data_IF_404972873442
#
_entry.id   IF_404972873442
#
_cell.length_a   1.000
_cell.length_b   1.000
_cell.length_c   1.000
_cell.angle_alpha   90.00
_cell.angle_beta   90.00
_cell.angle_gamma   90.00
#
_symmetry.space_group_name_H-M   'P 1'
#
loop_
_entity.id
_entity.type
_entity.pdbx_description
1 polymer ?
#
# COMPACT_ATOMS: atom_id res chain seq x y z
N UNK A 1 2.84 9.86 -31.44
CA UNK A 1 2.50 8.84 -30.20
C UNK A 1 1.23 9.11 -30.28
N UNK A 2 0.41 7.63 -29.94
CA UNK A 2 -1.13 7.44 -29.86
C UNK A 2 -1.50 8.17 -28.30
N UNK A 3 -2.71 9.07 -28.19
CA UNK A 3 -3.02 8.90 -26.78
C UNK A 3 -3.57 7.53 -26.52
N UNK A 4 -3.11 7.31 -25.12
CA UNK A 4 -3.45 5.85 -24.36
C UNK A 4 -4.62 6.30 -24.40
N UNK A 5 -5.33 4.86 -24.46
CA UNK A 5 -6.94 4.97 -23.54
C UNK A 5 -7.15 4.34 -22.60
N UNK A 6 -7.43 5.27 -21.09
CA UNK A 6 -8.05 4.98 -20.02
C UNK A 6 -8.43 3.47 -20.09
N UNK A 7 -8.01 2.32 -19.26
CA UNK A 7 -8.10 1.02 -19.22
C UNK A 7 -7.90 0.19 -20.15
N UNK A 8 -7.01 0.26 -20.80
CA UNK A 8 -6.30 -0.40 -21.83
C UNK A 8 -4.72 -0.22 -21.77
N UNK A 9 -4.18 -1.62 -21.10
CA UNK A 9 -2.89 -1.66 -20.66
C UNK A 9 -1.75 -1.78 -21.20
N UNK A 10 -0.98 -0.89 -22.26
CA UNK A 10 -0.30 -0.76 -23.55
C UNK A 10 0.78 -2.37 -23.42
N UNK A 11 1.13 -2.65 -24.23
CA UNK A 11 2.46 -3.50 -24.11
C UNK A 11 3.53 -2.89 -23.73
N UNK A 12 4.05 -2.22 -23.74
CA UNK A 12 5.24 -1.56 -23.83
C UNK A 12 5.24 -1.19 -21.64
N UNK A 13 4.01 -1.17 -21.67
CA UNK A 13 3.61 -0.65 -20.19
C UNK A 13 4.12 -1.95 -19.31
N UNK A 14 3.31 -2.68 -20.14
CA UNK A 14 3.46 -4.10 -19.94
C UNK A 14 5.05 -4.45 -19.37
N UNK A 15 5.32 -4.90 -20.44
CA UNK A 15 6.70 -5.54 -20.22
C UNK A 15 7.72 -4.57 -19.41
N UNK A 16 8.10 -3.07 -19.57
CA UNK A 16 8.36 -2.38 -18.89
C UNK A 16 8.46 -2.92 -17.51
N UNK A 17 6.86 -2.71 -16.89
CA UNK A 17 6.65 -3.20 -15.30
C UNK A 17 6.63 -4.61 -14.77
N UNK A 18 7.13 -5.63 -15.73
CA UNK A 18 7.72 -7.04 -16.13
C UNK A 18 8.90 -7.45 -15.78
N UNK A 19 9.94 -6.33 -16.38
CA UNK A 19 11.17 -5.92 -16.01
C UNK A 19 11.45 -5.79 -14.91
N UNK A 20 11.06 -4.17 -14.74
CA UNK A 20 11.79 -3.22 -13.60
C UNK A 20 11.07 -4.31 -12.08
N UNK A 21 10.03 -5.06 -12.39
CA UNK A 21 9.57 -5.74 -10.89
C UNK A 21 10.20 -7.35 -11.20
N UNK A 22 10.37 -7.97 -11.94
CA UNK A 22 10.53 -9.64 -12.44
C UNK A 22 9.27 -10.23 -11.81
N UNK A 23 8.67 -9.45 -12.56
CA UNK A 23 6.90 -10.21 -11.97
C UNK A 23 6.36 -10.42 -13.38
N UNK A 24 4.72 -11.35 -13.13
CA UNK A 24 4.32 -11.75 -14.08
C UNK A 24 3.32 -11.09 -14.51
N UNK A 25 2.75 -11.18 -15.76
CA UNK A 25 1.72 -10.28 -16.33
C UNK A 25 0.45 -10.27 -15.92
N UNK A 26 0.00 -11.12 -14.67
CA UNK A 26 -1.27 -10.92 -13.78
C UNK A 26 -0.91 -10.05 -13.04
N UNK A 27 0.02 -10.15 -12.59
CA UNK A 27 0.50 -8.85 -10.82
C UNK A 27 0.15 -7.43 -11.75
N UNK A 28 1.00 -7.62 -13.10
CA UNK A 28 1.02 -6.19 -13.98
C UNK A 28 0.15 -5.91 -14.18
N UNK A 29 -1.04 -6.50 -14.65
CA UNK A 29 -2.28 -6.34 -14.84
C UNK A 29 -3.22 -5.71 -14.04
N UNK A 30 -2.65 -6.45 -12.14
CA UNK A 30 -3.36 -6.08 -10.91
C UNK A 30 -3.26 -5.02 -10.32
N UNK A 31 -1.90 -4.24 -10.76
CA UNK A 31 -1.37 -3.39 -10.51
C UNK A 31 -1.82 -2.00 -11.37
N UNK A 32 -1.85 -2.05 -12.87
CA UNK A 32 -1.96 -1.43 -13.56
C UNK A 32 -4.33 -0.99 -13.19
N UNK A 33 -5.14 -1.83 -12.51
CA UNK A 33 -6.23 -2.06 -12.03
C UNK A 33 -6.08 -0.78 -10.83
N UNK A 34 -5.23 -1.34 -9.78
CA UNK A 34 -4.91 -0.37 -8.81
C UNK A 34 -4.32 0.96 -9.28
N UNK A 35 -3.80 1.34 -10.39
CA UNK A 35 -3.79 2.46 -10.83
C UNK A 35 -4.88 3.69 -10.68
N UNK A 36 -5.59 2.84 -11.84
CA UNK A 36 -7.45 3.35 -12.09
C UNK A 36 -8.07 3.54 -10.52
N UNK A 37 -8.03 2.34 -9.89
CA UNK A 37 -8.61 2.81 -8.62
C UNK A 37 -8.34 3.75 -7.86
N UNK A 38 -7.27 4.02 -7.71
CA UNK A 38 -6.58 5.01 -6.62
C UNK A 38 -6.81 6.68 -7.59
N UNK A 39 -6.76 6.98 -8.83
CA UNK A 39 -6.80 7.78 -9.40
C UNK A 39 -8.77 8.10 -8.93
N UNK A 40 -8.94 7.16 -9.24
CA UNK A 40 -10.97 6.93 -8.69
C UNK A 40 -11.70 7.41 -7.48
N UNK A 41 -10.45 6.58 -6.38
CA UNK A 41 -10.58 7.18 -5.11
C UNK A 41 -10.09 8.73 -4.69
N UNK A 42 -8.89 9.37 -6.04
CA UNK A 42 -9.16 10.69 -5.62
C UNK A 42 -9.54 11.39 -5.76
N UNK A 43 -10.63 10.90 -6.31
CA UNK A 43 -11.76 12.35 -6.80
C UNK A 43 -12.69 12.46 -5.77
N UNK A 44 -12.70 11.90 -4.53
CA UNK A 44 -13.57 11.80 -3.20
C UNK A 44 -12.94 13.35 -2.57
N UNK A 45 -11.64 13.39 -3.23
CA UNK A 45 -10.71 14.41 -1.53
C UNK A 45 -9.91 13.94 -0.66
N UNK A 46 -8.98 14.96 -0.90
CA UNK A 46 -8.02 14.86 0.98
C UNK A 46 -8.23 14.49 1.96
N UNK A 47 -9.15 15.00 1.78
CA UNK A 47 -9.83 15.02 3.29
C UNK A 47 -11.38 14.17 3.89
N UNK A 48 -11.66 13.63 2.82
CA UNK A 48 -12.34 12.40 3.23
C UNK A 48 -12.11 10.98 3.17
N UNK A 49 -10.91 10.13 2.64
CA UNK A 49 -9.79 9.19 2.91
C UNK A 49 -8.60 9.69 2.58
N UNK A 50 -7.81 8.61 3.43
CA UNK A 50 -6.52 8.52 3.90
C UNK A 50 -5.93 7.03 3.49
N UNK A 51 -4.86 6.84 2.58
CA UNK A 51 -4.25 5.98 1.86
C UNK A 51 -2.80 5.39 3.01
N UNK A 52 -3.05 4.17 3.03
CA UNK A 52 -2.26 3.68 3.85
C UNK A 52 -1.27 2.26 3.47
N UNK A 53 -0.36 1.82 4.64
CA UNK A 53 0.13 0.20 4.23
C UNK A 53 0.48 0.44 3.21
N UNK A 54 1.25 -1.34 2.82
CA UNK A 54 2.36 -1.41 1.60
C UNK A 54 2.03 -0.65 0.32
N UNK A 55 0.54 -0.42 0.09
CA UNK A 55 0.42 0.10 -1.72
C UNK A 55 0.54 1.73 -0.91
N UNK A 56 0.34 2.48 -0.30
CA UNK A 56 0.62 4.03 -0.15
C UNK A 56 2.29 4.08 -0.47
N UNK A 57 2.99 3.47 0.34
CA UNK A 57 4.61 2.93 0.13
C UNK A 57 4.95 3.09 -1.33
N UNK A 58 4.59 2.08 -1.92
CA UNK A 58 4.79 1.64 -3.39
C UNK A 58 4.70 2.91 -4.01
N UNK A 59 3.66 3.84 -3.60
CA UNK A 59 3.39 4.56 -4.58
C UNK A 59 3.41 5.93 -4.13
N UNK A 60 4.42 6.03 -3.61
CA UNK A 60 5.06 7.18 -2.47
C UNK A 60 6.33 7.21 -2.49
N UNK A 61 6.55 6.63 -1.06
CA UNK A 61 7.98 6.60 -0.86
C UNK A 61 8.79 5.57 -1.24
N UNK A 62 8.24 4.38 -1.80
CA UNK A 62 9.21 3.40 -1.95
C UNK A 62 8.59 2.79 -3.56
N UNK A 63 8.43 3.99 -4.98
CA UNK A 63 7.89 3.07 -5.65
C UNK A 63 8.91 2.38 -7.00
N UNK A 64 9.49 2.36 -6.20
CA UNK A 64 10.62 1.03 -6.91
C UNK A 64 10.68 -0.15 -6.26
N UNK A 65 10.39 -0.19 -5.17
CA UNK A 65 10.76 -1.47 -4.33
C UNK A 65 9.86 -3.19 -4.63
N UNK A 66 8.33 -2.98 -4.73
CA UNK A 66 7.39 -3.58 -5.35
C UNK A 66 6.15 -3.62 -5.90
N UNK A 67 5.49 -4.05 -6.27
CA UNK A 67 3.70 -4.12 -6.79
C UNK A 67 3.51 -5.03 -5.56
N UNK A 68 1.94 -3.89 -5.06
CA UNK A 68 1.10 -3.93 -4.47
C UNK A 68 -0.09 -4.94 -4.61
N UNK A 69 -1.03 -5.19 -3.90
CA UNK A 69 -2.11 -6.35 -4.57
C UNK A 69 -3.48 -5.94 -3.38
N UNK A 70 -3.26 -5.38 -2.30
CA UNK A 70 -4.22 -4.65 -1.94
C UNK A 70 -4.46 -3.26 -1.72
N UNK A 71 -5.64 -2.25 -1.28
CA UNK A 71 -5.51 -0.82 -1.25
C UNK A 71 -6.52 -0.81 0.66
N UNK A 72 -5.67 -0.47 1.42
CA UNK A 72 -6.06 -0.03 2.94
C UNK A 72 -6.30 1.54 2.84
N UNK A 73 -7.48 1.89 3.11
CA UNK A 73 -7.93 3.28 3.53
C UNK A 73 -8.29 3.19 4.64
N UNK A 74 -8.38 4.57 5.38
CA UNK A 74 -9.18 5.03 6.43
C UNK A 74 -10.03 6.06 6.20
N UNK A 75 -11.36 5.89 6.62
CA UNK A 75 -12.32 7.08 5.97
C UNK A 75 -12.12 8.15 7.51
N UNK A 76 -12.35 9.16 7.09
CA UNK A 76 -11.89 10.80 8.05
C UNK A 76 -13.45 11.19 8.41
N UNK A 77 -14.33 10.81 7.30
CA UNK A 77 -15.69 10.43 7.76
C UNK A 77 -16.43 9.82 8.94
N UNK A 78 -17.74 9.41 8.32
CA UNK A 78 -18.46 8.15 8.60
C UNK A 78 -18.27 7.16 7.46
N UNK A 79 -17.58 6.32 7.88
CA UNK A 79 -17.06 5.11 7.51
C UNK A 79 -17.74 4.57 6.25
N UNK A 80 -19.63 4.41 7.04
CA UNK A 80 -20.60 3.89 5.95
C UNK A 80 -20.54 5.04 4.64
N UNK A 81 -20.83 6.01 5.04
CA UNK A 81 -21.38 6.95 4.03
C UNK A 81 -19.69 7.27 2.67
N UNK A 82 -18.36 7.38 3.67
CA UNK A 82 -17.08 7.04 2.67
C UNK A 82 -17.33 5.91 2.07
N UNK A 83 -17.94 4.70 2.28
CA UNK A 83 -17.40 3.35 1.70
C UNK A 83 -18.69 3.28 0.22
N UNK A 84 -19.65 4.17 0.67
CA UNK A 84 -20.92 4.29 -0.50
C UNK A 84 -20.34 5.25 -1.35
N UNK A 85 -18.98 6.21 -1.58
CA UNK A 85 -18.77 7.60 -2.36
C UNK A 85 -17.50 6.38 -2.72
N UNK A 86 -16.96 5.46 -2.07
CA UNK A 86 -15.69 5.11 -2.88
C UNK A 86 -16.02 3.85 -3.75
N UNK A 87 -17.18 3.11 -3.78
CA UNK A 87 -17.85 2.66 -4.35
C UNK A 87 -18.16 2.93 -5.93
N UNK A 88 -19.16 4.28 -5.60
CA UNK A 88 -19.75 4.86 -6.37
C UNK A 88 -18.39 5.74 -7.58
N UNK A 89 -17.66 5.78 -7.22
CA UNK A 89 -16.63 6.54 -7.72
C UNK A 89 -15.38 5.39 -8.36
N UNK A 90 -15.30 4.56 -7.96
CA UNK A 90 -14.92 3.23 -8.63
C UNK A 90 -15.50 2.60 -9.54
N UNK A 91 -16.92 2.39 -9.33
CA UNK A 91 -18.03 1.71 -10.18
C UNK A 91 -18.12 2.83 -11.86
N UNK A 92 -18.36 4.32 -11.52
CA UNK A 92 -17.91 4.85 -12.32
C UNK A 92 -17.03 5.63 -13.26
N UNK A 93 -15.73 5.48 -12.60
CA UNK A 93 -14.58 5.74 -13.17
C UNK A 93 -13.85 4.55 -14.21
N UNK A 94 -14.65 2.99 -13.54
CA UNK A 94 -13.64 1.92 -14.60
C UNK A 94 -14.94 1.68 -15.51
N UNK A 95 -16.12 1.84 -15.53
CA UNK A 95 -17.33 1.40 -16.47
C UNK A 95 -16.85 1.00 -17.69
N UNK A 96 -16.15 2.47 -18.59
CA UNK A 96 -16.02 2.50 -19.74
C UNK A 96 -14.31 1.57 -19.83
N UNK A 97 -13.51 1.59 -19.20
CA UNK A 97 -12.32 1.15 -19.39
C UNK A 97 -12.35 -0.28 -19.08
N UNK A 98 -12.67 -0.85 -18.10
CA UNK A 98 -12.74 -2.29 -17.47
C UNK A 98 -14.47 -2.84 -17.58
N UNK A 99 -15.23 -2.34 -17.57
CA UNK A 99 -16.23 -3.26 -17.25
C UNK A 99 -17.29 -2.85 -16.16
N UNK A 100 -17.67 -3.64 -16.14
CA UNK A 100 -19.12 -3.77 -14.61
C UNK A 100 -18.22 -4.26 -13.41
N UNK A 101 -18.19 -3.52 -12.43
CA UNK A 101 -17.48 -3.69 -10.67
C UNK A 101 -18.25 -4.29 -9.74
N UNK A 102 -18.01 -5.16 -9.36
CA UNK A 102 -18.81 -5.79 -8.18
C UNK A 102 -17.95 -5.92 -7.01
N UNK A 103 -18.82 -5.50 -5.76
CA UNK A 103 -18.09 -5.88 -4.69
C UNK A 103 -18.44 -6.61 -4.01
N UNK A 104 -17.41 -7.82 -3.28
CA UNK A 104 -17.95 -8.79 -2.23
C UNK A 104 -17.21 -8.56 -1.02
N UNK A 105 -18.07 -8.73 0.28
CA UNK A 105 -19.45 -7.85 0.83
C UNK A 105 -18.98 -6.43 -0.09
N UNK A 106 -20.24 -5.96 -0.12
CA UNK A 106 -20.13 -4.31 -0.28
C UNK A 106 -19.46 -3.62 0.94
N UNK A 107 -18.55 -2.83 0.71
CA UNK A 107 -17.72 -1.91 1.53
C UNK A 107 -18.26 -1.53 2.64
N UNK A 108 -19.91 -1.15 2.18
CA UNK A 108 -20.36 -0.43 3.69
C UNK A 108 -20.50 -1.59 4.65
N UNK A 109 -20.81 -2.78 4.06
CA UNK A 109 -21.38 -4.09 4.93
C UNK A 109 -20.23 -4.73 5.28
N UNK A 110 -19.27 -4.82 4.81
CA UNK A 110 -17.43 -5.44 4.92
C UNK A 110 -17.11 -4.45 6.71
N UNK A 111 -16.98 -5.64 7.65
CA UNK A 111 -17.05 -5.29 9.06
C UNK A 111 -15.60 -5.21 9.35
N UNK A 112 -15.33 -4.24 10.54
CA UNK A 112 -13.51 -4.37 10.61
C UNK A 112 -13.11 -5.52 11.51
N UNK A 113 -12.00 -6.10 10.66
CA UNK A 113 -11.00 -5.76 9.82
C UNK A 113 -11.06 -6.48 8.18
N UNK A 114 -12.55 -7.12 8.02
CA UNK A 114 -12.35 -7.49 6.52
C UNK A 114 -12.21 -6.23 5.28
N UNK A 115 -11.34 -6.49 4.31
CA UNK A 115 -11.89 -6.35 3.17
C UNK A 115 -13.22 -6.84 2.56
N UNK A 116 -13.31 -5.89 1.41
CA UNK A 116 -13.92 -6.21 0.55
C UNK A 116 -13.15 -6.45 -0.95
N UNK A 117 -13.74 -7.73 -1.71
CA UNK A 117 -12.89 -8.07 -2.80
C UNK A 117 -13.58 -7.51 -3.81
N UNK A 118 -13.24 -6.27 -4.31
CA UNK A 118 -13.89 -5.58 -5.91
C UNK A 118 -12.65 -6.65 -6.70
N UNK A 119 -14.02 -7.17 -7.79
CA UNK A 119 -13.75 -7.82 -8.76
C UNK A 119 -14.19 -6.80 -10.20
N UNK A 120 -13.57 -7.40 -11.37
CA UNK A 120 -13.90 -6.59 -12.77
C UNK A 120 -12.54 -6.94 -13.38
N UNK A 121 -13.20 -8.03 -15.05
CA UNK A 121 -12.38 -7.69 -15.65
C UNK A 121 -11.71 -9.17 -15.47
N UNK A 122 -12.32 -10.11 -14.42
CA UNK A 122 -11.47 -10.81 -14.21
C UNK A 122 -10.40 -10.79 -13.16
N UNK A 123 -10.27 -9.86 -12.85
CA UNK A 123 -9.14 -9.41 -11.89
C UNK A 123 -9.62 -9.09 -10.33
N UNK A 124 -8.96 -9.21 -9.06
CA UNK A 124 -9.51 -9.11 -7.98
C UNK A 124 -8.43 -7.98 -7.36
N UNK A 125 -8.99 -7.58 -6.65
CA UNK A 125 -7.96 -6.40 -6.00
C UNK A 125 -9.04 -6.31 -4.52
N UNK A 126 -8.67 -6.94 -3.27
CA UNK A 126 -8.83 -6.40 -2.04
C UNK A 126 -9.05 -5.01 -1.13
N UNK A 127 -10.01 -4.33 -1.00
CA UNK A 127 -10.26 -2.95 -0.83
C UNK A 127 -10.75 -2.83 0.42
N UNK A 128 -9.53 -2.88 1.56
CA UNK A 128 -9.84 -2.15 3.32
C UNK A 128 -9.91 -0.85 3.43
N UNK A 129 -11.39 -0.81 4.20
CA UNK A 129 -11.50 0.50 4.63
C UNK A 129 -12.08 0.45 6.34
N UNK A 130 -11.06 0.83 6.85
CA UNK A 130 -10.97 1.18 8.26
C UNK A 130 -11.82 2.52 8.67
N UNK A 131 -12.17 2.60 9.20
CA UNK A 131 -12.51 3.70 10.52
C UNK A 131 -11.58 4.38 11.10
N UNK A 132 -11.44 5.84 11.37
CA UNK A 132 -10.21 6.68 12.32
C UNK A 132 -10.26 6.37 13.29
N UNK A 133 -11.47 5.94 14.02
CA UNK A 133 -12.11 6.11 15.30
C UNK A 133 -11.15 4.90 15.71
N UNK A 134 -10.21 4.60 16.77
CA UNK A 134 -9.38 3.49 17.22
C UNK A 134 -7.77 3.42 16.32
N UNK A 135 -7.90 3.93 15.84
CA UNK A 135 -6.75 4.34 14.71
C UNK A 135 -5.62 5.66 15.09
N UNK A 136 -4.73 4.92 15.40
CA UNK A 136 -3.35 5.96 16.19
C UNK A 136 -3.98 7.34 15.06
N UNK A 137 -3.64 8.42 15.80
CA UNK A 137 -2.93 9.46 15.26
C UNK A 137 -2.29 9.89 14.60
N UNK A 138 -1.73 8.93 13.83
CA UNK A 138 -0.13 9.41 12.80
C UNK A 138 -0.17 10.54 12.18
N UNK A 139 1.34 11.43 12.13
CA UNK A 139 1.00 12.37 11.27
C UNK A 139 0.95 12.14 9.86
N UNK A 140 -0.40 12.75 9.13
CA UNK A 140 -0.47 12.72 7.56
C UNK A 140 0.13 13.94 6.80
N UNK A 141 0.32 13.46 5.23
CA UNK A 141 0.37 14.46 4.17
C UNK A 141 -0.10 14.63 2.88
N UNK A 142 -0.96 15.15 2.34
CA UNK A 142 -0.98 14.85 0.84
C UNK A 142 0.14 14.69 -0.31
N UNK A 143 -0.10 13.37 -0.76
CA UNK A 143 0.94 13.07 -1.23
C UNK A 143 0.65 13.18 -2.92
N UNK A 144 1.25 13.40 -4.04
CA UNK A 144 0.97 12.75 -5.61
C UNK A 144 1.21 11.17 -5.60
N UNK A 145 0.23 10.46 -6.30
CA UNK A 145 0.27 9.28 -6.26
C UNK A 145 1.27 8.63 -7.67
N UNK A 146 2.03 7.82 -7.37
CA UNK A 146 2.60 7.20 -8.73
C UNK A 146 1.67 6.56 -9.23
N UNK A 147 1.09 7.36 -10.50
CA UNK A 147 0.76 6.53 -11.90
C UNK A 147 1.75 6.13 -12.52
N UNK A 148 2.52 4.28 -12.71
CA UNK A 148 3.14 3.81 -13.51
C UNK A 148 2.51 3.39 -14.72
N UNK A 149 1.36 3.96 -14.90
CA UNK A 149 0.93 3.40 -16.92
C UNK A 149 0.24 4.64 -17.23
N UNK A 150 1.04 4.81 -18.51
CA UNK A 150 0.38 6.06 -19.06
C UNK A 150 -0.73 6.59 -19.19
N UNK A 151 -1.76 5.41 -19.26
CA UNK A 151 -3.34 5.80 -19.58
C UNK A 151 -3.94 5.90 -18.00
N UNK A 152 -3.10 5.68 -16.90
CA UNK A 152 -3.62 5.73 -15.73
C UNK A 152 -3.51 7.66 -15.31
N UNK A 153 -5.26 7.67 -14.87
CA UNK A 153 -5.22 9.93 -14.62
C UNK A 153 -4.44 9.94 -13.33
N UNK A 154 -4.17 10.92 -12.90
CA UNK A 154 -2.86 11.43 -12.11
C UNK A 154 -4.16 11.35 -10.99
N UNK A 155 -3.21 11.19 -9.47
CA UNK A 155 -3.89 11.30 -8.20
C UNK A 155 -3.08 11.26 -7.27
N UNK A 156 -4.00 12.55 -6.22
CA UNK A 156 -3.32 12.99 -5.13
C UNK A 156 -4.10 12.14 -3.99
N UNK A 157 -3.48 11.80 -2.76
CA UNK A 157 -4.25 11.52 -1.98
C UNK A 157 -3.67 12.00 -0.36
N UNK A 158 -4.24 11.81 0.81
CA UNK A 158 -3.46 11.51 2.23
C UNK A 158 -2.80 10.67 2.25
N UNK A 159 -1.57 10.52 2.71
CA UNK A 159 -0.86 9.22 3.13
C UNK A 159 -0.44 10.18 4.02
N UNK A 160 0.18 8.95 5.13
CA UNK A 160 0.90 9.33 6.13
C UNK A 160 3.12 9.99 5.64
N UNK A 161 3.42 10.75 6.37
CA UNK A 161 4.26 11.25 6.25
C UNK A 161 5.82 10.20 6.31
N UNK A 162 6.56 10.59 5.97
CA UNK A 162 7.88 9.21 5.84
C UNK A 162 7.91 8.68 6.91
N UNK A 163 8.75 9.64 8.14
CA UNK A 163 8.69 9.30 9.52
C UNK A 163 7.49 8.55 10.04
N UNK A 164 6.17 8.87 9.61
CA UNK A 164 4.96 7.97 10.51
C UNK A 164 4.63 7.15 9.89
N UNK A 165 4.48 6.89 8.48
CA UNK A 165 4.68 5.40 7.52
C UNK A 165 5.94 4.40 8.32
N UNK A 166 7.49 4.72 8.92
CA UNK A 166 8.20 3.87 9.04
C UNK A 166 7.88 3.17 10.94
N UNK A 167 7.43 4.29 11.21
CA UNK A 167 6.98 3.85 12.69
C UNK A 167 5.54 3.28 12.50
N UNK A 168 4.51 3.61 12.13
CA UNK A 168 3.15 2.50 11.65
C UNK A 168 4.12 1.55 11.30
N UNK A 169 4.75 0.89 10.34
CA UNK A 169 5.51 -0.11 9.87
C UNK A 169 6.45 -1.10 10.69
N UNK A 170 6.99 -0.07 11.55
CA UNK A 170 7.09 -1.02 12.58
C UNK A 170 6.24 -1.28 13.52
N UNK A 171 5.07 -0.39 13.81
CA UNK A 171 4.28 -1.10 14.91
C UNK A 171 3.56 -2.18 13.92
N UNK A 172 2.72 -2.58 13.13
CA UNK A 172 2.68 -3.89 12.38
C UNK A 172 3.17 -4.43 12.24
N UNK A 173 4.79 -4.86 12.28
CA UNK A 173 5.87 -5.88 12.17
C UNK A 173 5.88 -6.11 13.53
N UNK A 174 5.38 -5.55 15.05
CA UNK A 174 5.45 -5.89 16.29
C UNK A 174 3.82 -6.67 16.53
N UNK A 175 3.22 -6.78 15.37
CA UNK A 175 1.61 -7.13 15.89
C UNK A 175 1.80 -8.82 15.19
N UNK A 176 2.46 -8.87 14.03
CA UNK A 176 2.01 -9.66 12.48
C UNK A 176 3.72 -10.13 12.35
N UNK A 177 4.60 -9.99 12.55
CA UNK A 177 5.65 -10.66 12.11
C UNK A 177 5.58 -10.43 10.84
N UNK A 178 4.55 -9.84 9.26
CA UNK A 178 4.85 -10.01 8.22
C UNK A 178 6.18 -9.23 7.19
N UNK A 179 7.04 -10.87 6.57
CA UNK A 179 7.57 -10.86 5.46
C UNK A 179 7.41 -9.30 4.67
N UNK A 180 6.32 -9.14 4.36
CA UNK A 180 6.12 -7.49 3.62
C UNK A 180 6.67 -6.48 4.62
N UNK A 181 6.40 -6.39 6.02
CA UNK A 181 6.62 -5.27 6.53
C UNK A 181 8.07 -5.05 7.02
N UNK A 182 8.78 -6.24 7.09
CA UNK A 182 10.34 -6.42 7.16
C UNK A 182 10.86 -5.81 5.99
N UNK A 183 10.65 -6.22 5.00
CA UNK A 183 11.51 -5.81 3.66
C UNK A 183 10.90 -4.38 3.34
N UNK A 184 9.42 -4.31 3.44
CA UNK A 184 9.29 -2.21 2.97
C UNK A 184 10.13 -1.70 4.49
N UNK A 185 10.66 -2.03 5.70
CA UNK A 185 11.09 -1.08 6.25
C UNK A 185 12.79 -1.39 6.33
N UNK A 186 13.54 -2.61 5.49
CA UNK A 186 14.48 -2.34 5.25
C UNK A 186 14.70 -1.42 4.47
N UNK A 187 13.93 -1.41 2.89
CA UNK A 187 14.15 -0.40 1.88
C UNK A 187 13.69 1.02 2.23
N UNK A 188 13.03 1.33 3.96
CA UNK A 188 13.20 2.48 4.09
C UNK A 188 14.90 2.91 5.18
N UNK A 189 15.25 1.91 5.51
CA UNK A 189 16.45 2.34 6.02
C UNK A 189 17.22 3.29 4.70
N UNK A 190 17.62 2.76 3.59
CA UNK A 190 18.53 3.70 2.14
C UNK A 190 17.56 4.88 1.94
N UNK A 191 16.25 5.47 2.06
CA UNK A 191 15.39 5.90 2.37
C UNK A 191 15.79 7.59 3.57
N UNK A 192 16.47 7.09 4.84
CA UNK A 192 16.31 7.60 5.74
C UNK A 192 15.14 8.16 6.71
N UNK A 193 14.12 6.89 5.97
CA UNK A 193 12.82 7.40 6.53
C UNK A 193 12.71 6.54 8.42
N UNK A 194 13.92 5.71 8.52
CA UNK A 194 14.07 5.24 9.93
C UNK A 194 14.55 6.50 10.81
N UNK A 195 14.44 7.07 11.61
CA UNK A 195 14.91 8.43 11.57
C UNK A 195 14.62 8.70 13.39
N UNK A 196 15.29 9.37 14.34
CA UNK A 196 14.75 10.08 15.34
C UNK A 196 13.37 10.56 15.65
N UNK A 197 12.85 11.07 14.69
CA UNK A 197 11.48 11.61 14.36
C UNK A 197 10.63 10.37 14.52
N UNK A 198 10.85 9.18 13.40
CA UNK A 198 10.04 8.17 13.35
C UNK A 198 10.16 7.26 15.05
N UNK A 199 11.10 7.42 15.42
CA UNK A 199 11.34 6.65 16.78
C UNK A 199 10.27 7.63 18.17
N UNK A 200 10.40 8.29 17.91
CA UNK A 200 9.36 9.52 18.93
C UNK A 200 8.09 9.30 18.05
N UNK A 201 7.83 9.47 17.00
CA UNK A 201 6.51 8.79 17.02
C UNK A 201 5.57 7.24 16.98
N UNK A 202 7.01 6.15 16.80
CA UNK A 202 6.53 4.97 17.41
C UNK A 202 6.44 4.99 18.97
N UNK A 203 7.19 5.56 19.74
CA UNK A 203 7.28 6.02 21.18
C UNK A 203 5.35 6.67 21.54
N UNK A 204 4.88 7.37 20.70
CA UNK A 204 4.09 8.45 21.02
C UNK A 204 2.61 7.57 20.67
N UNK A 205 2.62 6.95 19.38
CA UNK A 205 1.62 6.08 19.17
C UNK A 205 1.59 4.75 18.51
N UNK A 206 2.52 4.50 18.67
CA UNK A 206 3.09 2.64 18.50
C UNK A 206 2.63 1.96 20.00
N UNK A 207 2.72 0.68 20.06
CA UNK A 207 2.40 -0.17 20.72
C UNK A 207 3.46 -0.37 22.24
N UNK A 208 4.71 -0.04 22.03
CA UNK A 208 5.67 0.08 22.88
C UNK A 208 6.20 1.49 22.90
N UNK A 209 7.56 1.67 24.09
CA UNK A 209 7.75 2.63 24.50
C UNK A 209 9.00 3.64 24.01
N UNK A 210 9.30 2.28 23.14
CA UNK A 210 10.65 2.59 22.50
C UNK A 210 10.90 1.84 21.45
N UNK A 211 11.23 2.13 20.14
CA UNK A 211 11.69 1.25 19.24
C UNK A 211 12.20 0.41 19.23
N UNK A 212 13.54 0.24 19.51
CA UNK A 212 14.46 -0.76 19.96
C UNK A 212 13.78 -1.58 20.43
N UNK A 213 12.80 -1.62 21.48
CA UNK A 213 12.33 -3.09 22.14
C UNK A 213 11.07 -3.61 21.11
N UNK A 214 11.32 -3.66 19.81
CA UNK A 214 10.22 -4.17 19.48
C UNK A 214 11.25 -5.80 18.93
N UNK A 215 11.07 -6.94 19.05
CA UNK A 215 11.94 -7.86 18.95
C UNK A 215 11.93 -7.95 17.11
N UNK A 216 13.19 -8.86 16.55
CA UNK A 216 13.04 -9.04 15.39
C UNK A 216 14.57 -10.47 15.33
N UNK A 217 13.79 -11.39 16.62
CA UNK A 217 14.74 -12.73 17.12
C UNK A 217 13.69 -13.84 15.90
N UNK A 218 12.14 -13.35 16.25
CA UNK A 218 11.48 -14.39 15.07
C UNK A 218 11.49 -13.54 13.64
N UNK A 219 11.70 -14.14 12.64
CA UNK A 219 12.38 -14.10 11.23
C UNK A 219 11.39 -15.16 10.15
N UNK A 220 10.70 -14.46 8.95
CA UNK A 220 10.16 -15.31 8.32
C UNK A 220 11.50 -16.41 7.49
N UNK A 221 11.16 -18.03 7.68
CA UNK A 221 12.19 -18.50 6.89
C UNK A 221 12.15 -18.57 5.16
N UNK A 222 13.30 -18.51 4.85
CA UNK A 222 13.66 -18.20 3.34
C UNK A 222 12.15 -18.54 2.50
N UNK A 223 11.35 -20.04 2.82
CA UNK A 223 10.76 -20.22 1.72
C UNK A 223 9.19 -19.00 1.95
N UNK A 224 8.93 -18.85 3.74
CA UNK A 224 7.96 -17.63 3.77
C UNK A 224 8.65 -16.75 3.11
N UNK A 225 9.92 -16.46 2.97
CA UNK A 225 9.86 -14.58 1.82
C UNK A 225 9.74 -14.87 0.87
N UNK A 226 10.61 -15.89 0.25
CA UNK A 226 10.34 -16.07 -1.27
C UNK A 226 8.40 -15.75 -1.89
N UNK A 227 7.85 -17.19 -0.97
CA UNK A 227 6.31 -17.27 -0.75
C UNK A 227 5.59 -15.52 -0.87
N UNK A 228 5.77 -14.84 0.21
CA UNK A 228 5.58 -13.81 -0.05
C UNK A 228 5.77 -12.36 -0.51
N UNK A 229 6.83 -12.21 -1.44
CA UNK A 229 7.40 -11.36 -2.18
C UNK A 229 8.09 -11.87 -3.34
N UNK A 230 8.34 -12.53 -3.93
CA UNK A 230 8.55 -12.81 -4.84
C UNK A 230 8.16 -12.86 -6.39
N UNK A 231 6.95 -12.94 -6.19
CA UNK A 231 5.26 -12.17 -6.89
C UNK A 231 5.32 -10.92 -7.27
N UNK A 232 5.96 -10.07 -6.14
CA UNK A 232 5.46 -8.51 -5.97
C UNK A 232 6.70 -8.32 -6.81
N UNK A 233 8.26 -8.65 -6.50
CA UNK A 233 9.72 -8.01 -6.88
C UNK A 233 10.53 -8.62 -7.41
N UNK A 234 11.72 -8.58 -7.79
CA UNK A 234 12.66 -9.20 -7.60
C UNK A 234 13.36 -8.84 -6.20
N UNK A 235 13.72 -9.57 -5.27
CA UNK A 235 14.32 -9.90 -4.11
C UNK A 235 15.50 -9.21 -4.15
N UNK A 236 16.02 -8.81 -3.09
CA UNK A 236 17.36 -8.17 -3.36
C UNK A 236 17.57 -8.44 -1.41
N UNK A 237 17.21 -9.02 -0.50
CA UNK A 237 17.99 -9.10 0.77
C UNK A 237 17.09 -10.23 1.09
N UNK A 238 17.41 -11.38 2.35
CA UNK A 238 17.01 -12.41 2.69
C UNK A 238 16.71 -11.43 3.97
N UNK A 239 15.80 -12.38 4.20
CA UNK A 239 14.67 -12.34 5.87
C UNK A 239 15.92 -12.03 6.90
N UNK A 240 16.84 -12.53 7.37
CA UNK A 240 17.83 -12.61 8.21
C UNK A 240 18.78 -10.95 8.19
N UNK A 241 19.22 -11.00 6.96
CA UNK A 241 19.59 -9.81 6.68
C UNK A 241 19.00 -8.50 6.62
N UNK A 242 17.46 -8.30 6.53
CA UNK A 242 16.59 -7.75 6.05
C UNK A 242 16.36 -7.23 8.23
N UNK A 243 16.71 -8.30 8.74
CA UNK A 243 16.44 -7.84 10.11
C UNK A 243 17.66 -7.82 10.89
N UNK A 244 18.22 -8.08 10.42
CA UNK A 244 19.82 -7.36 11.43
C UNK A 244 20.08 -5.85 10.93
N UNK A 245 19.40 -5.49 9.75
CA UNK A 245 19.69 -4.05 9.46
C UNK A 245 18.65 -3.23 10.33
N UNK A 246 17.46 -3.35 9.61
CA UNK A 246 16.47 -3.05 10.26
C UNK A 246 16.72 -2.71 11.82
N UNK A 247 16.62 -3.95 12.52
CA UNK A 247 17.01 -3.87 14.23
C UNK A 247 18.10 -2.85 14.46
N UNK A 248 19.31 -2.75 13.56
CA UNK A 248 20.61 -1.70 13.53
C UNK A 248 19.76 -0.71 13.25
N UNK A 249 19.58 0.23 12.55
CA UNK A 249 18.99 1.05 11.81
C UNK A 249 17.72 1.92 13.09
N UNK A 250 16.94 1.05 13.79
CA UNK A 250 16.24 1.72 14.74
C UNK A 250 16.70 1.63 16.15
N UNK A 251 17.90 1.12 16.79
CA UNK A 251 18.78 1.21 17.63
C UNK A 251 19.72 2.28 17.46
N UNK A 252 19.96 2.98 16.57
CA UNK A 252 20.42 3.73 16.42
C UNK A 252 19.96 5.15 15.56
N UNK A 253 18.13 4.61 15.54
CA UNK A 253 17.54 5.88 15.55
C UNK A 253 16.87 6.94 16.30
#
# INVERSE_FOLDING_TARGET
MTVPTPGVLAKEDLLRVEDEFGVGEEQVRRDHLISHVLSAVSTLGVDDVMFLGGTALSRTWLPGLRLSEDIDLIALGRRPDVADLIEAAVARALRRGFGEVSFSPHMRSARHPQPSVMAVAGLKVQVQLLAATGYPAWPSTVSQIVQRYRDAPSAQLRVLTRPAAAAAKLAAWHDRHAARDLYDMWAMIGQGMISGEAANLFATFGPLRRAAAVSFDEVPTPAQWESALAHQCILQVGARQAAEEVRAAWAAA
#
